data_IF_492367224423
#
_entry.id   IF_492367224423
#
_cell.length_a   1.000
_cell.length_b   1.000
_cell.length_c   1.000
_cell.angle_alpha   90.00
_cell.angle_beta   90.00
_cell.angle_gamma   90.00
#
_symmetry.space_group_name_H-M   'P 1'
#
loop_
_entity.id
_entity.type
_entity.pdbx_description
1 polymer ?
#
# COMPACT_ATOMS: atom_id res chain seq x y z
N UNK A 1 -42.82 51.53 -12.81
CA UNK A 1 -42.15 51.98 -11.55
C UNK A 1 -42.67 50.60 -10.66
N UNK A 2 -42.11 49.96 -10.32
CA UNK A 2 -41.53 49.72 -8.84
C UNK A 2 -41.05 48.55 -8.89
N UNK A 3 -39.20 48.35 -8.36
CA UNK A 3 -38.54 47.52 -8.03
C UNK A 3 -39.21 46.12 -6.67
N UNK A 4 -38.30 45.60 -6.49
CA UNK A 4 -37.76 44.28 -5.63
C UNK A 4 -39.06 44.37 -3.78
N UNK A 5 -38.77 42.74 -4.07
CA UNK A 5 -37.55 42.44 -3.06
C UNK A 5 -37.37 40.58 -3.49
N UNK A 6 -36.41 40.69 -3.94
CA UNK A 6 -35.87 38.70 -3.56
C UNK A 6 -35.19 39.18 -2.45
N UNK A 7 -35.19 38.36 -1.41
CA UNK A 7 -34.15 37.92 -0.38
C UNK A 7 -34.55 36.64 0.04
N UNK A 8 -34.06 35.78 -0.32
CA UNK A 8 -34.04 34.19 0.21
C UNK A 8 -32.75 33.83 0.69
N UNK A 9 -31.86 34.42 1.34
CA UNK A 9 -30.23 34.57 1.66
C UNK A 9 -30.11 32.98 1.95
N UNK A 10 -29.97 32.08 0.97
CA UNK A 10 -29.78 30.75 1.30
C UNK A 10 -28.12 30.81 1.39
N UNK A 11 -27.82 30.92 2.61
CA UNK A 11 -26.12 30.37 2.94
C UNK A 11 -26.19 29.16 3.28
N UNK A 12 -26.32 28.85 1.33
CA UNK A 12 -25.45 27.26 0.74
C UNK A 12 -24.33 27.22 0.96
N UNK A 13 -23.99 26.14 2.10
CA UNK A 13 -22.55 25.81 2.06
C UNK A 13 -22.13 25.19 0.43
N UNK A 14 -21.75 25.85 -0.79
CA UNK A 14 -21.16 25.25 -1.80
C UNK A 14 -20.97 23.87 -1.55
N UNK A 15 -20.76 22.91 -1.79
CA UNK A 15 -20.71 21.35 -2.07
C UNK A 15 -19.07 21.43 -2.65
N UNK A 16 -18.12 21.88 -1.77
CA UNK A 16 -16.53 21.26 -2.22
C UNK A 16 -16.60 20.46 -3.21
N UNK A 17 -16.40 21.43 -4.58
CA UNK A 17 -15.86 20.71 -5.99
C UNK A 17 -15.07 19.62 -5.62
N UNK A 18 -15.43 18.37 -5.48
CA UNK A 18 -14.28 16.96 -5.26
C UNK A 18 -12.95 17.69 -6.71
N UNK A 19 -11.66 17.46 -6.07
CA UNK A 19 -11.03 17.30 -7.04
C UNK A 19 -10.68 16.45 -7.93
N UNK A 20 -10.82 16.73 -9.51
CA UNK A 20 -11.03 15.92 -10.60
C UNK A 20 -8.85 15.18 -10.62
N UNK A 21 -9.07 13.87 -10.79
CA UNK A 21 -7.99 13.15 -10.66
C UNK A 21 -7.15 14.03 -11.85
N UNK A 22 -6.12 14.39 -11.58
CA UNK A 22 -4.82 14.82 -12.32
C UNK A 22 -4.53 14.24 -13.39
N UNK A 23 -4.79 14.55 -14.98
CA UNK A 23 -4.55 14.14 -16.18
C UNK A 23 -3.24 13.06 -16.71
N UNK A 24 -2.11 13.37 -16.09
CA UNK A 24 -1.05 13.32 -15.86
C UNK A 24 -0.64 12.03 -14.89
N UNK A 25 -1.56 11.55 -14.44
CA UNK A 25 -1.16 10.54 -13.32
C UNK A 25 -1.46 8.82 -14.65
N UNK A 26 -0.22 8.51 -14.08
CA UNK A 26 0.08 7.09 -14.70
C UNK A 26 -1.24 6.25 -15.16
N UNK A 27 -1.53 5.69 -16.63
CA UNK A 27 -2.41 5.12 -16.75
C UNK A 27 -3.12 4.22 -16.18
N UNK A 28 -3.92 3.79 -15.93
CA UNK A 28 -4.85 2.84 -15.12
C UNK A 28 -4.23 1.19 -15.72
N UNK A 29 -4.46 0.42 -14.82
CA UNK A 29 -3.66 -0.95 -14.66
C UNK A 29 -5.23 -1.34 -15.03
N UNK A 30 -4.70 -1.96 -16.97
CA UNK A 30 -5.97 -2.86 -17.41
C UNK A 30 -6.48 -3.94 -16.57
N UNK A 31 -6.16 -4.19 -15.64
CA UNK A 31 -6.99 -5.40 -14.89
C UNK A 31 -8.16 -5.27 -14.18
N UNK A 32 -9.20 -6.09 -14.41
CA UNK A 32 -10.93 -5.52 -13.98
C UNK A 32 -10.86 -5.30 -12.21
N UNK A 33 -9.87 -6.17 -11.97
CA UNK A 33 -10.06 -6.53 -10.48
C UNK A 33 -9.54 -4.61 -10.04
N UNK A 34 -8.46 -4.73 -10.20
CA UNK A 34 -7.68 -3.16 -9.78
C UNK A 34 -8.28 -2.04 -9.95
N UNK A 35 -9.29 -2.22 -11.66
CA UNK A 35 -9.88 -0.78 -11.97
C UNK A 35 -11.57 -0.89 -10.55
N UNK A 36 -11.98 -2.27 -10.47
CA UNK A 36 -13.29 -2.11 -9.30
C UNK A 36 -12.73 -1.57 -8.25
N UNK A 37 -11.45 -2.05 -7.59
CA UNK A 37 -11.29 -1.40 -6.04
C UNK A 37 -10.93 -0.26 -6.27
N UNK A 38 -10.30 0.20 -6.89
CA UNK A 38 -9.55 1.30 -7.16
C UNK A 38 -11.22 2.14 -7.17
N UNK A 39 -12.31 2.24 -8.21
CA UNK A 39 -13.42 2.76 -8.06
C UNK A 39 -13.79 3.05 -6.31
N UNK A 40 -14.15 1.76 -5.75
CA UNK A 40 -14.26 1.46 -4.76
C UNK A 40 -13.47 2.82 -3.42
N UNK A 41 -12.24 2.50 -3.56
CA UNK A 41 -11.10 3.33 -2.32
C UNK A 41 -11.28 4.75 -2.61
N UNK A 42 -11.20 5.09 -4.18
CA UNK A 42 -11.51 6.50 -4.13
C UNK A 42 -12.47 7.11 -3.92
N UNK A 43 -13.35 6.53 -4.15
CA UNK A 43 -14.43 7.12 -3.14
C UNK A 43 -15.00 6.96 -1.90
N UNK A 44 -14.01 6.11 -1.24
CA UNK A 44 -14.13 5.95 0.24
C UNK A 44 -12.95 7.44 0.86
N UNK A 45 -11.85 7.19 0.11
CA UNK A 45 -10.77 8.41 0.59
C UNK A 45 -11.67 9.70 -0.29
N UNK A 46 -12.23 9.81 -1.32
CA UNK A 46 -12.71 11.00 -1.59
C UNK A 46 -11.56 12.39 -1.76
N UNK A 47 -10.44 12.36 -2.47
CA UNK A 47 -9.26 13.02 -2.46
C UNK A 47 -9.71 14.36 -2.83
N UNK A 48 -9.56 15.50 -1.96
CA UNK A 48 -10.04 17.10 -2.10
C UNK A 48 -8.61 18.09 -2.91
N UNK A 49 -7.74 17.21 -2.99
CA UNK A 49 -6.44 17.63 -3.65
C UNK A 49 -5.63 17.07 -4.48
N UNK A 50 -4.69 17.39 -4.91
CA UNK A 50 -3.49 17.29 -6.15
C UNK A 50 -2.32 16.09 -5.39
N UNK A 51 -2.27 16.87 -4.20
CA UNK A 51 -1.65 15.60 -3.37
C UNK A 51 -2.06 14.61 -2.64
N UNK A 52 -3.50 14.75 -2.65
CA UNK A 52 -4.45 13.76 -1.65
C UNK A 52 -4.75 12.79 -2.94
N UNK A 53 -4.62 12.81 -4.33
CA UNK A 53 -4.83 12.40 -5.68
C UNK A 53 -3.75 11.25 -5.46
N UNK A 54 -2.50 11.90 -5.75
CA UNK A 54 -1.04 10.87 -5.51
C UNK A 54 -1.28 9.76 -4.36
N UNK A 55 -1.12 10.79 -3.21
CA UNK A 55 -1.33 9.46 -2.23
C UNK A 55 -2.24 8.54 -2.40
N UNK A 56 -3.56 8.55 -3.24
CA UNK A 56 -4.90 7.77 -3.23
C UNK A 56 -4.08 6.76 -3.80
N UNK A 57 -4.05 7.38 -5.17
CA UNK A 57 -3.21 6.75 -6.00
C UNK A 57 -2.16 5.68 -5.76
N UNK A 58 -1.09 6.17 -4.67
CA UNK A 58 -0.36 5.02 -4.07
C UNK A 58 -0.65 4.11 -3.15
N UNK A 59 -2.16 4.41 -2.47
CA UNK A 59 -2.76 3.63 -1.20
C UNK A 59 -3.61 2.61 -2.27
N UNK A 60 -3.86 2.70 -3.30
CA UNK A 60 -4.56 1.82 -4.43
C UNK A 60 -4.10 0.21 -4.94
N UNK A 61 -2.75 1.00 -5.48
CA UNK A 61 -1.48 0.46 -6.03
C UNK A 61 -1.24 -0.42 -5.07
N UNK A 62 -0.81 -0.17 -4.05
CA UNK A 62 -0.42 -1.06 -2.65
C UNK A 62 -0.97 -1.76 -1.84
N UNK A 63 -2.50 -1.51 -1.83
CA UNK A 63 -3.10 -2.59 -1.49
C UNK A 63 -3.54 -3.77 -2.75
N UNK A 64 -3.70 -2.93 -3.66
CA UNK A 64 -3.47 -4.20 -5.03
C UNK A 64 -2.83 -4.95 -5.17
N UNK A 65 -1.34 -4.45 -4.73
CA UNK A 65 0.08 -5.62 -4.74
C UNK A 65 -0.58 -6.36 -3.68
N UNK A 66 -0.77 -5.79 -2.24
CA UNK A 66 -0.43 -6.67 -1.51
C UNK A 66 -1.40 -7.87 -1.23
N UNK A 67 -2.69 -7.78 -1.51
CA UNK A 67 -3.88 -8.67 -2.28
C UNK A 67 -3.32 -9.78 -3.29
N UNK A 68 -2.57 -8.87 -4.26
CA UNK A 68 -2.25 -10.19 -5.25
C UNK A 68 -0.52 -10.83 -4.97
N UNK A 69 -0.09 -9.99 -3.95
CA UNK A 69 1.15 -10.99 -3.37
C UNK A 69 0.53 -12.26 -2.27
N UNK A 70 -0.46 -12.29 -1.58
CA UNK A 70 -1.35 -13.09 -0.78
C UNK A 70 -1.86 -14.27 -1.93
N UNK A 71 -2.36 -14.12 -3.09
CA UNK A 71 -3.28 -15.08 -3.48
C UNK A 71 -1.64 -15.21 -4.30
N UNK A 72 -0.79 -15.37 -5.05
CA UNK A 72 0.48 -15.61 -4.71
C UNK A 72 1.02 -17.12 -4.48
N UNK A 73 0.97 -16.09 -3.06
CA UNK A 73 1.64 -17.31 -1.93
C UNK A 73 0.63 -18.61 -1.65
N UNK A 74 -0.85 -18.61 -2.00
CA UNK A 74 -1.66 -19.36 -2.08
C UNK A 74 -1.42 -20.35 -3.52
N UNK A 75 -1.38 -19.53 -4.46
CA UNK A 75 -1.22 -20.20 -5.72
C UNK A 75 0.06 -21.52 -5.85
N UNK A 76 1.13 -20.86 -5.21
CA UNK A 76 2.42 -21.21 -5.20
C UNK A 76 2.22 -22.64 -4.10
N UNK A 77 2.40 -22.55 -3.21
CA UNK A 77 2.09 -23.79 -2.48
C UNK A 77 0.65 -24.86 -3.01
N UNK A 78 -0.16 -24.37 -3.86
CA UNK A 78 -1.21 -25.06 -4.20
C UNK A 78 -0.48 -26.00 -5.14
N UNK A 79 -0.27 -25.13 -6.49
CA UNK A 79 0.63 -25.80 -7.63
C UNK A 79 2.26 -26.39 -8.06
N UNK A 80 2.93 -26.45 -6.00
CA UNK A 80 3.94 -26.67 -6.29
C UNK A 80 4.17 -28.15 -5.26
N UNK A 81 3.23 -28.78 -5.00
CA UNK A 81 2.76 -29.73 -3.99
C UNK A 81 3.91 -30.72 -4.47
N UNK A 82 4.46 -31.36 -6.00
CA UNK A 82 4.89 -32.20 -6.42
C UNK A 82 6.46 -32.11 -5.72
N UNK A 83 6.57 -30.64 -5.52
CA UNK A 83 8.40 -30.44 -4.68
C UNK A 83 8.15 -30.85 -3.65
N UNK A 84 6.75 -30.72 -2.96
CA UNK A 84 6.82 -31.36 -1.26
C UNK A 84 6.49 -32.33 -1.32
N UNK A 85 6.64 -33.30 -2.28
CA UNK A 85 5.91 -35.05 -2.29
C UNK A 85 7.74 -35.09 -2.26
N UNK A 86 8.69 -34.64 -4.13
CA UNK A 86 9.65 -35.65 -3.73
C UNK A 86 10.85 -35.48 -3.13
N UNK A 87 10.08 -34.12 -1.69
CA UNK A 87 11.28 -34.20 -0.49
C UNK A 87 10.93 -35.03 0.28
N UNK A 88 9.82 -35.33 0.75
CA UNK A 88 9.34 -35.92 1.81
C UNK A 88 9.18 -37.44 1.59
N UNK A 89 9.47 -37.73 -0.05
CA UNK A 89 9.83 -38.99 -0.20
C UNK A 89 11.75 -39.12 -0.18
N UNK A 90 12.24 -38.52 -0.03
CA UNK A 90 13.53 -37.98 0.19
C UNK A 90 14.07 -38.08 1.70
N UNK A 91 13.62 -37.93 2.04
CA UNK A 91 13.82 -37.99 3.51
C UNK A 91 13.02 -39.35 4.11
N UNK A 92 11.94 -40.12 3.93
CA UNK A 92 11.52 -41.19 4.21
C UNK A 92 12.77 -42.12 3.32
N UNK A 93 13.53 -41.90 2.06
CA UNK A 93 14.91 -42.80 2.01
C UNK A 93 15.69 -42.04 3.20
N UNK A 94 16.51 -40.99 3.34
CA UNK A 94 17.55 -41.04 4.01
C UNK A 94 17.22 -41.47 5.38
N UNK A 95 16.26 -41.99 6.00
CA UNK A 95 15.63 -42.87 6.92
C UNK A 95 16.06 -44.22 7.33
N UNK A 96 15.39 -44.62 5.75
CA UNK A 96 15.79 -46.52 5.56
C UNK A 96 17.44 -47.06 5.00
N UNK A 97 18.20 -45.57 4.19
CA UNK A 97 19.26 -45.78 3.32
C UNK A 97 20.20 -44.50 4.18
N UNK A 98 20.66 -44.63 5.20
CA UNK A 98 21.32 -43.40 5.87
C UNK A 98 22.71 -43.21 5.24
N UNK A 99 23.18 -44.31 4.47
CA UNK A 99 24.24 -44.02 4.25
C UNK A 99 24.53 -43.89 2.78
N UNK A 100 23.80 -43.79 1.86
CA UNK A 100 23.27 -43.18 0.87
C UNK A 100 23.80 -41.60 -0.05
N UNK A 101 24.44 -41.11 -0.18
CA UNK A 101 24.79 -39.53 -0.54
C UNK A 101 23.28 -38.98 -1.18
N UNK A 102 23.63 -37.51 -0.84
CA UNK A 102 22.51 -36.66 -1.24
C UNK A 102 21.98 -36.55 -2.85
N UNK A 103 23.12 -36.58 -3.63
CA UNK A 103 22.47 -36.70 -4.84
C UNK A 103 21.64 -38.29 -5.06
N UNK A 104 22.22 -39.55 -5.01
CA UNK A 104 22.08 -40.07 -5.11
C UNK A 104 20.23 -40.54 -4.20
N UNK A 105 19.75 -40.13 -3.42
CA UNK A 105 18.72 -39.74 -2.45
C UNK A 105 17.66 -39.05 -3.63
N UNK A 106 18.28 -37.78 -3.97
CA UNK A 106 17.53 -36.97 -5.15
C UNK A 106 17.12 -37.44 -6.16
N UNK A 107 17.81 -38.03 -6.63
CA UNK A 107 17.87 -39.34 -8.05
C UNK A 107 16.79 -40.34 -7.68
N UNK A 108 16.68 -41.39 -6.51
CA UNK A 108 15.72 -42.03 -6.01
C UNK A 108 14.58 -41.56 -5.77
N UNK A 109 14.59 -40.19 -5.16
CA UNK A 109 13.35 -39.62 -5.19
C UNK A 109 12.42 -38.94 -6.05
N UNK A 110 13.09 -38.38 -7.12
CA UNK A 110 12.43 -38.41 -8.26
C UNK A 110 12.27 -39.49 -9.18
N UNK A 111 12.51 -40.74 -8.87
CA UNK A 111 11.98 -41.79 -9.16
C UNK A 111 10.78 -42.50 -8.82
N UNK A 112 10.83 -42.46 -7.26
CA UNK A 112 9.96 -43.22 -6.39
C UNK A 112 8.79 -42.07 -6.22
N UNK A 113 8.70 -41.11 -6.28
CA UNK A 113 7.73 -40.12 -6.09
C UNK A 113 6.49 -40.43 -6.82
N UNK A 114 6.28 -40.53 -7.37
CA UNK A 114 4.75 -41.48 -7.81
C UNK A 114 3.76 -42.48 -6.96
N UNK A 115 4.74 -43.36 -6.93
CA UNK A 115 4.50 -44.69 -6.23
C UNK A 115 4.25 -44.36 -4.89
N UNK A 116 5.34 -43.33 -4.49
CA UNK A 116 5.49 -43.22 -3.12
C UNK A 116 4.23 -42.15 -2.33
N UNK A 117 3.80 -41.36 -3.06
CA UNK A 117 2.89 -40.15 -2.79
C UNK A 117 1.62 -40.76 -2.51
N UNK A 118 1.14 -41.75 -2.83
CA UNK A 118 -0.22 -42.15 -1.81
C UNK A 118 0.18 -42.46 -0.31
N UNK A 119 1.49 -42.88 -0.22
CA UNK A 119 1.40 -43.08 1.27
C UNK A 119 1.96 -42.25 1.88
N UNK A 120 2.03 -40.81 1.81
CA UNK A 120 2.52 -39.45 2.01
C UNK A 120 1.57 -39.17 2.84
N UNK A 121 1.73 -38.73 4.12
CA UNK A 121 0.44 -37.91 4.82
C UNK A 121 0.74 -36.41 4.23
N UNK A 122 -0.46 -36.16 3.49
CA UNK A 122 -1.08 -34.41 3.34
C UNK A 122 0.19 -33.08 3.97
N UNK A 123 -0.11 -33.35 5.26
CA UNK A 123 0.85 -32.97 6.60
C UNK A 123 2.22 -32.77 6.10
N UNK A 124 2.58 -33.95 4.87
CA UNK A 124 4.19 -34.14 5.31
C UNK A 124 3.99 -33.21 3.73
N UNK A 125 3.68 -33.75 3.17
CA UNK A 125 3.59 -32.85 1.48
C UNK A 125 3.55 -31.48 1.71
N UNK A 126 2.64 -30.82 2.63
CA UNK A 126 2.49 -29.11 3.12
C UNK A 126 3.81 -28.34 3.33
N UNK A 127 4.53 -29.58 4.46
CA UNK A 127 5.57 -28.49 5.32
C UNK A 127 7.06 -29.06 4.50
N UNK A 128 7.15 -30.27 3.49
CA UNK A 128 7.91 -29.95 2.64
C UNK A 128 7.65 -29.01 1.61
N UNK A 129 5.88 -29.06 0.68
CA UNK A 129 6.33 -27.84 -0.08
C UNK A 129 6.39 -26.66 0.35
N UNK A 130 6.29 -26.08 1.81
CA UNK A 130 6.73 -25.15 1.86
C UNK A 130 7.88 -24.70 2.65
N UNK A 131 9.13 -25.44 3.21
CA UNK A 131 10.37 -25.52 2.91
C UNK A 131 10.90 -25.91 1.19
N UNK A 132 10.56 -26.17 0.63
CA UNK A 132 10.43 -26.25 -1.00
C UNK A 132 10.75 -24.69 -1.35
N UNK A 133 9.57 -23.96 -0.85
CA UNK A 133 9.41 -22.83 -1.92
C UNK A 133 9.67 -21.26 -1.07
N UNK A 134 10.67 -22.04 0.21
CA UNK A 134 10.95 -20.72 1.28
C UNK A 134 11.12 -19.67 1.10
N UNK A 135 12.32 -19.69 -0.38
CA UNK A 135 13.20 -18.38 -0.95
C UNK A 135 11.61 -17.74 -1.47
N UNK A 136 11.10 -17.85 -1.90
CA UNK A 136 9.53 -17.95 -2.98
C UNK A 136 9.06 -17.12 -1.60
N UNK A 137 8.51 -17.97 -0.82
CA UNK A 137 7.82 -17.37 0.23
C UNK A 137 8.10 -16.19 0.62
N UNK A 138 9.25 -15.91 1.47
CA UNK A 138 10.13 -15.04 1.82
C UNK A 138 9.79 -13.61 1.15
N UNK A 139 10.36 -13.87 -0.41
CA UNK A 139 10.59 -13.09 -1.31
C UNK A 139 8.76 -12.06 -1.38
N UNK A 140 7.87 -12.83 -1.50
CA UNK A 140 6.82 -12.70 -1.35
C UNK A 140 6.04 -11.71 -0.18
N UNK A 141 6.73 -12.46 0.88
CA UNK A 141 6.40 -11.82 2.43
C UNK A 141 7.08 -10.36 2.11
N UNK A 142 8.51 -10.41 1.71
CA UNK A 142 9.01 -9.01 1.77
C UNK A 142 7.98 -7.85 0.68
N UNK A 143 8.00 -8.52 -0.46
CA UNK A 143 6.89 -7.18 -1.67
C UNK A 143 5.74 -7.21 -0.72
N UNK A 144 5.21 -7.98 -0.12
CA UNK A 144 3.72 -8.20 0.89
C UNK A 144 3.89 -7.08 2.02
N UNK A 145 4.95 -6.90 2.47
CA UNK A 145 5.03 -5.65 3.51
C UNK A 145 5.49 -4.80 3.40
N UNK A 146 6.24 -4.99 2.24
CA UNK A 146 6.50 -3.49 1.07
C UNK A 146 5.44 -2.29 1.20
N UNK A 147 4.60 -3.43 0.86
CA UNK A 147 3.31 -3.07 0.21
C UNK A 147 2.43 -2.39 0.94
N UNK A 148 1.96 -2.92 2.26
CA UNK A 148 1.38 -2.61 3.15
C UNK A 148 2.02 -1.58 3.95
N UNK A 149 2.87 -1.19 4.07
CA UNK A 149 4.14 -0.17 4.71
C UNK A 149 3.79 1.00 3.66
N UNK A 150 3.67 1.16 2.33
CA UNK A 150 3.10 2.33 1.28
C UNK A 150 1.93 2.07 1.58
N UNK A 151 1.18 1.15 1.39
CA UNK A 151 -0.35 1.65 1.70
C UNK A 151 -0.64 2.60 2.90
N UNK A 152 0.07 1.84 4.00
CA UNK A 152 -0.08 2.95 5.55
C UNK A 152 0.06 4.09 5.45
N UNK A 153 1.56 4.24 4.98
CA UNK A 153 2.00 5.86 4.82
C UNK A 153 1.12 6.48 4.06
N UNK A 154 0.48 6.17 2.82
CA UNK A 154 -0.36 7.03 1.88
C UNK A 154 -1.51 7.59 2.34
N UNK A 155 -2.20 6.66 3.54
CA UNK A 155 -2.89 6.85 4.32
C UNK A 155 -2.68 7.89 5.32
N UNK A 156 -1.73 7.75 6.13
CA UNK A 156 -1.02 8.64 7.32
C UNK A 156 -0.86 9.63 6.69
N UNK A 157 -0.52 9.83 5.23
CA UNK A 157 -0.13 11.29 4.77
C UNK A 157 -1.62 11.69 4.79
N UNK A 158 -2.73 11.14 3.90
CA UNK A 158 -3.78 12.12 3.40
C UNK A 158 -4.41 12.43 4.83
N UNK A 159 -4.46 11.86 5.80
CA UNK A 159 -4.85 11.96 7.33
C UNK A 159 -4.23 13.18 7.82
N UNK A 160 -2.87 13.47 7.79
CA UNK A 160 -2.05 14.33 8.47
C UNK A 160 -2.59 16.00 7.73
N UNK A 161 -2.68 15.80 6.49
CA UNK A 161 -3.07 16.67 5.80
C UNK A 161 -4.07 17.36 5.78
N UNK A 162 -5.03 16.61 6.40
CA UNK A 162 -6.20 16.64 6.17
C UNK A 162 -6.28 17.31 8.06
N UNK A 163 -5.66 16.86 8.57
CA UNK A 163 -5.80 17.39 10.24
C UNK A 163 -5.06 18.61 10.00
N UNK A 164 -4.05 18.80 9.20
CA UNK A 164 -3.08 20.43 8.85
C UNK A 164 -4.01 20.99 8.34
N UNK A 165 -5.09 21.17 7.50
CA UNK A 165 -6.12 22.16 6.79
C UNK A 165 -7.28 22.62 7.78
N UNK A 166 -7.56 21.54 8.70
CA UNK A 166 -8.73 21.61 9.39
C UNK A 166 -8.16 22.90 10.40
N UNK A 167 -6.80 22.37 11.12
CA UNK A 167 -6.42 23.53 12.39
C UNK A 167 -6.02 24.53 11.47
N UNK A 168 -5.52 24.72 10.76
CA UNK A 168 -5.53 25.96 9.57
C UNK A 168 -7.06 26.91 9.60
N UNK A 169 -7.66 26.12 9.03
CA UNK A 169 -8.77 26.72 9.01
C UNK A 169 -9.52 27.39 9.96
N UNK A 170 -8.98 26.76 11.25
CA UNK A 170 -9.88 27.26 12.23
C UNK A 170 -8.96 27.96 12.81
N UNK A 171 -7.70 28.41 12.60
CA UNK A 171 -6.93 29.74 13.15
C UNK A 171 -7.38 30.29 12.27
N UNK A 172 -7.42 30.59 11.10
CA UNK A 172 -7.96 31.56 10.11
C UNK A 172 -9.57 32.00 10.19
N UNK A 173 -10.10 31.30 10.74
CA UNK A 173 -11.43 31.71 11.50
C UNK A 173 -11.33 32.38 12.69
N UNK A 174 -10.24 32.23 13.43
CA UNK A 174 -10.16 33.17 14.94
C UNK A 174 -9.72 34.08 14.58
N UNK A 175 -8.73 34.34 13.36
CA UNK A 175 -8.17 35.60 13.17
C UNK A 175 -9.37 36.58 12.61
N UNK A 176 -9.85 36.04 11.46
CA UNK A 176 -10.37 36.65 11.56
C UNK A 176 -11.77 37.15 12.10
N UNK A 177 -12.26 36.53 12.79
CA UNK A 177 -13.57 36.37 14.23
C UNK A 177 -12.76 38.24 15.04
N UNK A 178 -11.22 37.60 15.46
CA UNK A 178 -11.13 38.83 16.15
C UNK A 178 -11.02 39.62 15.42
N UNK A 179 -10.38 40.09 14.09
CA UNK A 179 -10.68 41.00 13.32
C UNK A 179 -11.91 41.89 12.98
N UNK A 180 -13.06 41.37 13.16
CA UNK A 180 -14.39 42.04 12.87
C UNK A 180 -14.88 42.54 14.55
N UNK A 181 -14.50 41.99 15.52
CA UNK A 181 -14.53 42.54 16.79
C UNK A 181 -13.92 44.01 17.34
N UNK A 182 -13.09 43.88 16.77
CA UNK A 182 -11.79 45.46 16.62
C UNK A 182 -11.90 46.75 16.00
N UNK A 183 -13.52 47.03 16.84
CA UNK A 183 -13.65 48.60 16.35
C UNK A 183 -12.34 49.45 17.50
N UNK A 184 -11.30 49.76 16.80
CA UNK A 184 -9.87 50.30 17.41
C UNK A 184 -8.46 50.19 16.92
N UNK A 185 -8.11 51.46 16.62
CA UNK A 185 -6.68 51.12 15.69
C UNK A 185 -5.85 50.70 16.40
N UNK A 186 -4.49 50.21 15.82
CA UNK A 186 -3.76 49.72 16.45
C UNK A 186 -2.78 48.57 15.34
N UNK A 187 -1.60 48.63 15.04
CA UNK A 187 -0.41 49.15 14.02
C UNK A 187 -0.48 47.87 12.88
N UNK A 188 -0.47 47.90 11.49
CA UNK A 188 0.04 47.12 10.67
C UNK A 188 1.42 46.09 11.03
N UNK A 189 0.93 45.25 11.18
CA UNK A 189 1.70 43.66 11.51
C UNK A 189 1.94 43.40 10.06
N UNK A 190 3.51 43.57 9.58
CA UNK A 190 4.13 43.47 8.49
C UNK A 190 3.59 41.86 8.45
N UNK A 191 3.56 40.55 7.32
CA UNK A 191 3.29 39.65 7.76
C UNK A 191 4.97 39.13 7.82
N UNK A 192 5.15 38.26 8.41
CA UNK A 192 6.28 37.48 9.14
C UNK A 192 6.80 36.67 7.87
N UNK A 193 8.03 36.82 6.80
CA UNK A 193 8.38 36.10 5.80
C UNK A 193 8.44 34.92 6.71
N UNK A 194 7.78 33.98 5.41
CA UNK A 194 7.47 32.60 5.55
C UNK A 194 9.06 32.00 6.14
N UNK A 195 8.91 31.25 7.61
CA UNK A 195 10.11 30.34 8.13
C UNK A 195 10.54 29.30 6.69
N UNK A 196 11.48 29.53 6.00
CA UNK A 196 12.09 28.47 5.10
C UNK A 196 12.12 27.31 5.81
N UNK A 197 10.74 26.09 5.43
CA UNK A 197 10.91 25.04 5.97
C UNK A 197 12.30 24.09 6.05
N UNK A 198 13.46 23.97 6.68
CA UNK A 198 14.34 23.21 6.12
C UNK A 198 14.05 22.10 5.01
N UNK A 199 14.55 22.08 4.08
CA UNK A 199 14.73 21.36 2.59
C UNK A 199 15.95 20.81 3.58
N UNK A 200 15.46 19.65 4.14
CA UNK A 200 16.06 18.20 4.29
C UNK A 200 17.01 18.14 3.19
N UNK A 201 18.36 18.54 3.25
CA UNK A 201 19.04 17.85 2.64
C UNK A 201 19.73 16.50 2.51
N UNK A 202 19.17 15.81 1.66
CA UNK A 202 19.52 14.28 1.26
C UNK A 202 21.04 14.64 1.08
N UNK A 203 21.77 14.09 2.14
CA UNK A 203 23.31 14.20 2.39
C UNK A 203 23.15 12.41 2.61
N UNK A 204 23.18 11.45 1.55
CA UNK A 204 23.94 10.04 1.33
C UNK A 204 24.44 10.28 -0.13
N UNK A 205 25.01 11.03 -0.40
CA UNK A 205 26.56 10.36 -1.14
C UNK A 205 28.29 10.52 -0.42
N UNK A 206 28.48 9.79 0.15
CA UNK A 206 29.77 9.86 0.19
C UNK A 206 30.40 8.39 -0.43
N UNK A 207 30.85 8.56 -1.55
CA UNK A 207 31.76 7.64 -2.11
C UNK A 207 32.71 6.76 -0.93
N UNK A 208 32.72 5.58 -1.56
CA UNK A 208 33.36 4.08 -1.66
C UNK A 208 34.34 4.52 -3.12
N UNK A 209 35.67 5.11 -2.74
CA UNK A 209 36.33 5.14 -3.83
C UNK A 209 37.94 4.86 -3.16
N UNK A 210 38.33 3.48 -3.20
CA UNK A 210 39.75 2.76 -3.08
C UNK A 210 39.51 1.52 -2.36
#
# INVERSE_FOLDING_TARGET
MKQMSKNGSSTGTVPKKACRRPRWLAPLLEDPMYRRMRKALIREIAPETVLEWIEAEEYVISQYQSMRFGNWQKVILEHCQWDGIKRAVKRRLRQRCPSDPEDELEWKAGRLWPTMAPSIEPTEIEVETFLARQPDLDSIARRSATALRRRDAALRHIEQRRSRRTKQAAQNKKIAARSMNGKGEGPLVEPSPLEELPIAADRNHQNGHR
#
